data_IF_354487746615
#
_entry.id   IF_354487746615
#
_cell.length_a   1.000
_cell.length_b   1.000
_cell.length_c   1.000
_cell.angle_alpha   90.00
_cell.angle_beta   90.00
_cell.angle_gamma   90.00
#
_symmetry.space_group_name_H-M   'P 1'
#
loop_
_entity.id
_entity.type
_entity.pdbx_description
1 polymer ?
#
# COMPACT_ATOMS: atom_id res chain seq x y z
N UNK A 1 10.04 12.31 -4.41
CA UNK A 1 8.44 12.05 -5.02
C UNK A 1 8.23 12.45 -3.54
N UNK A 2 6.83 12.31 -2.85
CA UNK A 2 6.23 12.08 -1.97
C UNK A 2 5.83 10.90 -2.07
N UNK A 3 5.99 10.07 -0.90
CA UNK A 3 5.91 8.56 -0.68
C UNK A 3 4.51 8.53 0.15
N UNK A 4 3.54 7.39 -0.15
CA UNK A 4 2.59 7.15 0.56
C UNK A 4 2.80 6.59 1.88
N UNK A 5 3.76 5.18 1.91
CA UNK A 5 4.44 4.45 2.62
C UNK A 5 5.21 5.29 3.44
N UNK A 6 5.22 5.45 4.70
CA UNK A 6 6.28 6.27 5.67
C UNK A 6 7.29 5.47 5.67
N UNK A 7 7.36 4.16 6.02
CA UNK A 7 8.21 2.88 6.33
C UNK A 7 9.55 3.66 5.24
N UNK A 8 8.77 3.50 4.04
CA UNK A 8 10.14 3.53 3.03
C UNK A 8 11.37 4.76 3.20
N UNK A 9 10.71 6.04 3.85
CA UNK A 9 11.68 6.91 4.68
C UNK A 9 12.58 6.71 5.81
N UNK A 10 12.48 5.56 6.41
CA UNK A 10 12.49 5.15 8.02
C UNK A 10 13.47 3.86 7.74
N UNK A 11 13.80 3.15 6.29
CA UNK A 11 14.19 1.77 6.49
C UNK A 11 15.28 2.16 4.74
N UNK A 12 15.75 2.02 5.56
CA UNK A 12 16.75 1.52 3.73
C UNK A 12 16.40 0.51 3.19
N UNK A 13 15.53 0.57 2.43
CA UNK A 13 15.09 -0.38 1.01
C UNK A 13 16.01 -0.41 0.01
N UNK A 14 16.76 0.28 -0.46
CA UNK A 14 17.61 0.38 -1.67
C UNK A 14 18.00 -1.09 -1.76
N UNK A 15 18.54 -1.15 -1.45
CA UNK A 15 19.66 -3.18 -1.92
C UNK A 15 18.57 -3.96 -2.37
N UNK A 16 17.32 -4.12 -1.17
CA UNK A 16 15.66 -4.67 -1.36
C UNK A 16 15.49 -4.67 -3.05
N UNK A 17 15.49 -3.21 -3.11
CA UNK A 17 14.76 -2.73 -4.83
C UNK A 17 15.28 -2.83 -5.93
N UNK A 18 16.86 -2.75 -5.76
CA UNK A 18 17.76 -3.01 -6.30
C UNK A 18 17.99 -4.55 -6.68
N UNK A 19 17.62 -5.21 -6.23
CA UNK A 19 17.73 -6.85 -6.52
C UNK A 19 16.61 -7.35 -7.07
N UNK A 20 15.64 -6.01 -6.84
CA UNK A 20 14.13 -6.71 -7.52
C UNK A 20 14.58 -6.27 -8.92
N UNK A 21 15.31 -5.44 -9.34
CA UNK A 21 15.01 -4.48 -10.63
C UNK A 21 16.36 -5.39 -11.53
N UNK A 22 17.37 -5.38 -10.56
CA UNK A 22 18.72 -6.10 -11.44
C UNK A 22 18.25 -8.19 -11.58
N UNK A 23 17.68 -8.55 -10.02
CA UNK A 23 17.57 -10.31 -10.69
C UNK A 23 16.46 -10.26 -10.73
N UNK A 24 15.20 -9.83 -10.70
CA UNK A 24 13.59 -9.94 -10.61
C UNK A 24 13.83 -9.97 -12.17
N UNK A 25 12.50 -10.49 -12.27
CA UNK A 25 11.75 -10.27 -13.68
C UNK A 25 10.53 -9.13 -13.61
N UNK A 26 10.06 -8.53 -14.81
CA UNK A 26 9.18 -7.58 -14.53
C UNK A 26 8.03 -8.46 -15.33
N UNK A 27 7.23 -8.05 -14.52
CA UNK A 27 5.44 -8.76 -14.45
C UNK A 27 4.82 -7.26 -15.00
N UNK A 28 3.92 -7.51 -15.70
CA UNK A 28 3.17 -7.02 -16.68
C UNK A 28 1.50 -7.57 -16.00
N UNK A 29 0.85 -6.41 -14.93
CA UNK A 29 -0.37 -6.89 -14.38
C UNK A 29 -1.84 -6.02 -15.10
N UNK A 30 -2.62 -6.53 -15.62
CA UNK A 30 -3.99 -6.10 -15.97
C UNK A 30 -4.78 -4.94 -14.86
N UNK A 31 -5.43 -4.36 -14.96
CA UNK A 31 -6.20 -3.46 -14.17
C UNK A 31 -7.02 -4.39 -13.26
N UNK A 32 -6.77 -4.58 -11.74
CA UNK A 32 -7.63 -5.66 -11.19
C UNK A 32 -7.15 -7.22 -11.25
N UNK A 33 -6.41 -7.31 -11.96
CA UNK A 33 -5.20 -8.73 -11.50
C UNK A 33 -4.51 -9.02 -9.88
N UNK A 34 -4.81 -9.97 -9.67
CA UNK A 34 -4.25 -10.28 -8.21
C UNK A 34 -2.61 -10.72 -8.40
N UNK A 35 -1.96 -9.74 -7.72
CA UNK A 35 -0.59 -10.17 -7.14
C UNK A 35 -0.72 -10.98 -5.68
N UNK A 36 -1.65 -10.58 -4.90
CA UNK A 36 -1.64 -12.02 -3.48
C UNK A 36 -3.11 -12.03 -3.72
N UNK A 37 -3.53 -12.84 -3.31
CA UNK A 37 -4.90 -13.61 -3.17
C UNK A 37 -4.93 -13.57 -1.62
N UNK A 38 -6.13 -13.37 -0.89
CA UNK A 38 -6.35 -13.22 0.81
C UNK A 38 -6.60 -15.14 0.85
N UNK A 39 -5.84 -15.95 1.55
CA UNK A 39 -6.21 -17.04 2.02
C UNK A 39 -4.94 -17.56 1.04
N UNK A 40 -4.18 -17.53 0.38
CA UNK A 40 -3.06 -18.01 0.02
C UNK A 40 -1.51 -17.19 0.42
N UNK A 41 -0.39 -18.03 0.01
CA UNK A 41 0.99 -17.52 0.57
C UNK A 41 1.16 -16.85 -0.42
N UNK A 42 1.69 -15.40 -0.10
CA UNK A 42 2.34 -14.29 -0.99
C UNK A 42 3.51 -15.25 -2.15
N UNK A 43 3.67 -15.27 -2.83
CA UNK A 43 5.22 -15.61 -3.84
C UNK A 43 6.36 -14.66 -4.20
N UNK A 44 5.90 -14.03 -4.08
CA UNK A 44 6.77 -12.30 -4.48
C UNK A 44 6.92 -11.47 -3.81
N UNK A 45 7.47 -10.82 -3.47
CA UNK A 45 7.98 -9.02 -3.46
C UNK A 45 8.44 -8.54 -4.67
N UNK A 46 8.06 -7.63 -5.20
CA UNK A 46 8.24 -6.51 -5.94
C UNK A 46 8.23 -4.99 -5.71
N UNK A 47 8.88 -4.40 -6.62
CA UNK A 47 8.96 -2.97 -6.71
C UNK A 47 7.51 -2.53 -7.71
N UNK A 48 6.97 -1.34 -7.87
CA UNK A 48 6.49 -0.86 -8.50
C UNK A 48 6.51 0.11 -9.71
N UNK A 49 7.11 -0.64 -10.81
CA UNK A 49 7.61 0.51 -11.53
C UNK A 49 6.75 1.18 -12.78
N UNK A 50 5.44 1.16 -12.58
CA UNK A 50 4.55 1.78 -12.87
C UNK A 50 2.59 1.55 -12.41
N UNK A 51 2.35 3.06 -12.68
CA UNK A 51 0.80 2.14 -11.94
C UNK A 51 0.95 2.03 -10.34
N UNK A 52 0.00 1.42 -10.11
CA UNK A 52 -0.49 0.84 -8.01
C UNK A 52 -1.15 0.01 -8.27
N UNK A 53 -0.83 -0.28 -6.82
CA UNK A 53 -1.52 -1.38 -6.55
C UNK A 53 -2.70 -1.38 -4.78
N UNK A 54 -3.65 -1.55 -4.83
CA UNK A 54 -4.82 -1.00 -3.85
C UNK A 54 -5.02 -2.70 -2.64
N UNK A 55 -4.43 -2.83 -1.29
CA UNK A 55 -4.67 -3.93 -0.24
C UNK A 55 -6.09 -3.89 0.13
N UNK A 56 -7.11 -5.03 -0.44
CA UNK A 56 -8.31 -5.09 0.15
C UNK A 56 -8.38 -6.24 0.92
N UNK A 57 -9.74 -6.26 1.79
CA UNK A 57 -10.11 -6.91 2.57
C UNK A 57 -11.57 -7.40 2.53
N UNK A 58 -12.21 -8.33 2.44
CA UNK A 58 -13.85 -8.63 2.29
C UNK A 58 -14.46 -8.42 3.71
N UNK A 59 -15.02 -7.40 3.60
CA UNK A 59 -16.08 -7.31 4.87
C UNK A 59 -17.36 -7.97 5.17
N UNK A 60 -17.48 -7.92 6.56
CA UNK A 60 -18.77 -8.66 6.76
C UNK A 60 -19.92 -9.28 6.37
N UNK A 61 -20.03 -7.88 5.60
CA UNK A 61 -21.37 -7.82 4.42
C UNK A 61 -20.94 -8.13 2.96
N UNK A 62 -19.92 -9.25 2.87
CA UNK A 62 -19.34 -9.46 1.86
C UNK A 62 -19.06 -8.12 0.68
N UNK A 63 -18.46 -6.98 0.97
CA UNK A 63 -17.83 -6.04 0.16
C UNK A 63 -16.48 -6.07 0.25
N UNK A 64 -15.91 -5.52 -1.06
CA UNK A 64 -14.24 -5.14 -0.30
C UNK A 64 -14.05 -3.78 -0.21
N UNK A 65 -13.12 -3.94 1.04
CA UNK A 65 -12.78 -2.27 1.75
C UNK A 65 -11.47 -2.15 1.28
N UNK A 66 -10.87 -1.27 0.93
CA UNK A 66 -9.65 -0.68 0.78
C UNK A 66 -9.27 -0.58 1.91
N UNK A 67 -7.34 -0.96 2.16
CA UNK A 67 -6.98 -1.12 2.98
C UNK A 67 -5.36 -0.21 3.32
N UNK A 68 -4.95 -0.25 2.30
CA UNK A 68 -3.66 0.71 1.88
C UNK A 68 -3.50 0.68 0.62
N UNK A 69 -2.43 1.23 -0.24
CA UNK A 69 -1.87 1.37 -1.72
C UNK A 69 -0.48 1.30 -1.61
N UNK A 70 0.09 0.47 -2.50
CA UNK A 70 1.37 0.66 -3.12
C UNK A 70 1.74 1.48 -4.55
N UNK A 71 2.42 2.65 -4.30
CA UNK A 71 2.58 3.37 -5.79
C UNK A 71 3.93 3.30 -6.34
N UNK A 72 3.90 3.88 -7.29
CA UNK A 72 5.58 3.63 -7.77
C UNK A 72 6.86 3.88 -7.31
N UNK A 73 7.73 3.26 -7.09
CA UNK A 73 8.93 2.89 -6.78
C UNK A 73 8.55 2.31 -5.21
N UNK A 74 7.53 1.80 -4.40
CA UNK A 74 7.43 1.42 -3.44
C UNK A 74 7.58 0.08 -3.51
N UNK A 75 7.79 -1.00 -2.16
CA UNK A 75 7.46 -1.95 -2.14
C UNK A 75 5.91 -2.66 -1.98
N UNK A 76 5.58 -3.86 -2.78
CA UNK A 76 4.14 -4.44 -3.25
C UNK A 76 4.58 -5.57 -2.71
N UNK A 77 3.92 -6.55 -1.44
CA UNK A 77 3.64 -7.77 -1.06
C UNK A 77 2.69 -7.47 0.60
N UNK A 78 2.08 -8.58 0.67
CA UNK A 78 1.89 -8.84 1.85
C UNK A 78 3.08 -9.28 2.58
N UNK A 79 4.01 -8.35 3.23
CA UNK A 79 5.58 -8.77 3.50
C UNK A 79 5.38 -9.96 4.98
N UNK A 80 4.62 -9.55 6.06
CA UNK A 80 4.78 -10.04 7.28
C UNK A 80 3.71 -11.73 6.82
N UNK A 81 3.04 -12.05 6.49
CA UNK A 81 2.48 -13.03 6.12
C UNK A 81 3.08 -14.08 4.98
N UNK A 82 3.25 -13.63 4.31
CA UNK A 82 4.47 -14.15 2.80
C UNK A 82 5.59 -14.47 3.53
N UNK A 83 6.49 -13.48 3.95
CA UNK A 83 7.84 -13.97 4.65
C UNK A 83 7.91 -14.98 5.80
N UNK A 84 6.64 -14.92 6.69
CA UNK A 84 6.24 -15.98 7.66
C UNK A 84 5.76 -17.39 7.08
N UNK A 85 5.59 -17.06 5.98
CA UNK A 85 4.93 -18.57 5.02
C UNK A 85 3.12 -18.67 5.78
N UNK A 86 2.87 -17.67 5.89
CA UNK A 86 1.35 -17.38 6.63
C UNK A 86 0.68 -17.37 5.10
N UNK A 87 -1.13 -17.96 5.12
CA UNK A 87 -1.86 -17.10 4.21
C UNK A 87 -1.73 -16.15 4.45
N UNK A 88 -2.02 -15.09 3.26
CA UNK A 88 -2.46 -13.40 3.70
C UNK A 88 -3.87 -13.28 3.79
N UNK A 89 -4.12 -12.36 4.82
CA UNK A 89 -5.27 -12.21 5.26
C UNK A 89 -6.46 -11.05 4.24
N UNK A 90 -5.43 -10.41 2.94
CA UNK A 90 -5.50 -9.38 2.13
C UNK A 90 -5.76 -9.91 0.89
N UNK A 91 -6.30 -9.22 -0.10
CA UNK A 91 -5.86 -9.25 -1.52
C UNK A 91 -5.24 -8.08 -1.80
N UNK A 92 -4.05 -7.99 -2.79
CA UNK A 92 -3.73 -7.05 -3.17
C UNK A 92 -3.83 -7.42 -4.86
N UNK A 93 -4.69 -5.91 -5.30
CA UNK A 93 -4.43 -6.03 -7.02
C UNK A 93 -4.07 -4.61 -7.37
N UNK A 94 -3.63 -4.84 -8.55
CA UNK A 94 -3.66 -3.77 -9.27
C UNK A 94 -4.87 -2.89 -9.75
N UNK A 95 -4.62 -1.71 -9.37
CA UNK A 95 -5.70 -0.88 -9.55
C UNK A 95 -5.49 0.25 -10.60
N UNK A 96 -4.57 -0.01 -11.61
CA UNK A 96 -4.63 0.40 -13.16
C UNK A 96 -3.67 -0.74 -13.74
N UNK A 97 -3.90 -0.63 -14.84
CA UNK A 97 -2.46 -1.12 -15.73
C UNK A 97 -1.34 -1.01 -14.97
N UNK A 98 -0.46 -1.92 -14.34
CA UNK A 98 0.84 -1.47 -13.54
C UNK A 98 2.31 -2.62 -13.92
N UNK A 99 3.31 -2.54 -13.56
CA UNK A 99 4.48 -3.42 -14.06
C UNK A 99 5.24 -3.23 -12.70
N UNK A 100 5.62 -4.22 -12.45
CA UNK A 100 6.33 -4.63 -11.13
C UNK A 100 7.79 -5.08 -11.67
N UNK A 101 8.98 -5.13 -10.77
CA UNK A 101 9.94 -5.65 -10.59
C UNK A 101 9.87 -6.28 -9.38
N UNK A 102 10.14 -7.77 -9.96
CA UNK A 102 9.62 -8.66 -8.89
C UNK A 102 10.63 -10.10 -8.65
N UNK A 103 10.97 -10.55 -7.51
CA UNK A 103 11.51 -11.23 -7.01
C UNK A 103 10.64 -12.95 -6.22
N UNK A 104 11.40 -13.63 -6.03
CA UNK A 104 10.10 -14.94 -5.37
C UNK A 104 10.82 -14.61 -3.73
N UNK A 105 9.56 -14.80 -2.90
CA UNK A 105 9.62 -14.78 -1.68
C UNK A 105 10.82 -15.14 -0.62
N UNK A 106 11.37 -16.22 -1.48
CA UNK A 106 12.64 -17.42 -0.53
C UNK A 106 13.20 -16.27 -1.14
N UNK A 107 13.96 -15.80 -2.08
CA UNK A 107 14.94 -14.62 -2.74
C UNK A 107 15.04 -13.56 -1.30
N UNK A 108 13.56 -13.25 -1.64
CA UNK A 108 13.49 -12.11 -0.94
C UNK A 108 13.90 -12.41 1.02
N UNK A 109 13.55 -13.41 1.32
CA UNK A 109 13.83 -13.66 2.57
C UNK A 109 15.06 -14.20 2.87
N UNK A 110 16.00 -14.67 2.01
CA UNK A 110 17.48 -14.38 2.49
C UNK A 110 18.09 -13.47 2.12
N UNK A 111 17.71 -12.52 0.98
CA UNK A 111 17.98 -10.67 1.14
C UNK A 111 17.82 -9.90 2.24
N UNK A 112 16.24 -10.15 3.06
CA UNK A 112 16.13 -9.60 4.25
C UNK A 112 16.88 -10.06 5.31
N UNK A 113 17.29 -11.20 5.52
CA UNK A 113 18.53 -11.34 6.28
C UNK A 113 19.60 -11.17 6.34
N UNK A 114 20.27 -11.19 4.80
CA UNK A 114 21.70 -10.56 5.07
C UNK A 114 21.39 -9.39 5.11
N UNK A 115 20.56 -8.34 4.43
CA UNK A 115 20.67 -6.90 4.70
C UNK A 115 20.43 -6.00 6.00
N UNK A 116 19.52 -6.87 7.13
CA UNK A 116 19.43 -6.32 8.20
C UNK A 116 20.11 -7.96 9.38
N UNK A 117 20.80 -8.33 8.70
CA UNK A 117 22.02 -9.01 9.50
C UNK A 117 21.00 -10.48 10.84
N UNK A 118 19.97 -10.93 9.82
CA UNK A 118 18.82 -11.67 10.73
C UNK A 118 17.99 -10.84 11.33
N UNK A 119 18.19 -9.74 12.35
CA UNK A 119 17.72 -8.71 13.11
C UNK A 119 16.34 -8.04 12.34
N UNK A 120 15.19 -8.76 11.74
CA UNK A 120 13.77 -8.29 11.38
C UNK A 120 12.99 -7.72 12.37
N UNK A 121 13.66 -7.29 13.74
CA UNK A 121 12.72 -6.87 14.81
C UNK A 121 12.89 -5.27 14.45
N UNK A 122 13.68 -4.05 14.07
CA UNK A 122 13.47 -3.38 13.71
C UNK A 122 12.81 -2.63 12.94
N UNK A 123 12.81 -3.37 11.59
CA UNK A 123 11.79 -3.77 10.35
C UNK A 123 10.58 -4.09 10.81
N UNK A 124 10.43 -4.97 11.15
CA UNK A 124 8.63 -5.44 11.98
C UNK A 124 8.64 -4.30 13.03
N UNK A 125 8.79 -3.40 13.77
CA UNK A 125 8.57 -2.37 14.76
C UNK A 125 8.27 -1.03 13.90
N UNK A 126 9.07 -0.90 12.88
CA UNK A 126 8.84 0.27 12.11
C UNK A 126 7.34 0.07 10.98
N UNK A 127 7.19 -0.92 10.59
CA UNK A 127 5.75 -1.44 9.65
C UNK A 127 4.74 -1.66 10.99
N UNK A 128 4.97 -2.15 12.41
CA UNK A 128 4.00 -1.94 13.27
C UNK A 128 3.73 -0.10 13.74
N UNK A 129 4.41 0.27 14.10
CA UNK A 129 4.42 1.65 14.43
C UNK A 129 3.70 2.53 13.02
N UNK A 130 3.77 2.68 12.16
CA UNK A 130 3.35 3.21 10.88
C UNK A 130 1.61 2.73 10.51
N UNK A 131 1.46 1.21 10.99
CA UNK A 131 0.07 0.61 11.03
C UNK A 131 -0.77 1.26 11.91
N UNK A 132 0.04 0.80 13.16
CA UNK A 132 -0.89 1.44 14.70
C UNK A 132 -0.84 2.73 14.63
N UNK A 133 -0.04 3.57 14.12
CA UNK A 133 -0.31 5.50 14.20
C UNK A 133 -1.60 5.59 13.19
N UNK A 134 -1.59 4.58 11.67
CA UNK A 134 -2.64 4.85 11.21
C UNK A 134 -3.65 4.72 11.63
N UNK A 135 -4.08 3.28 12.40
CA UNK A 135 -5.07 3.49 12.95
C UNK A 135 -5.72 4.05 13.87
N UNK A 136 -4.50 4.34 14.96
CA UNK A 136 -5.00 5.75 16.05
C UNK A 136 -5.66 6.79 15.32
N UNK A 137 -4.96 7.47 13.80
CA UNK A 137 -5.88 8.78 13.23
C UNK A 137 -7.19 8.19 12.91
N UNK A 138 -7.94 6.90 12.92
CA UNK A 138 -9.16 6.58 12.67
C UNK A 138 -9.97 7.42 13.81
N UNK A 139 -9.40 7.29 14.81
CA UNK A 139 -10.01 7.69 16.10
C UNK A 139 -10.18 8.95 16.46
N UNK A 140 -9.09 9.83 16.20
CA UNK A 140 -8.17 11.07 16.26
C UNK A 140 -9.04 11.91 15.25
N UNK A 141 -9.11 11.76 14.33
CA UNK A 141 -9.20 12.54 13.64
C UNK A 141 -10.53 12.63 12.84
N UNK A 142 -11.00 13.67 12.00
CA UNK A 142 -12.36 13.54 11.60
C UNK A 142 -12.11 12.88 10.17
N UNK A 143 -13.15 12.09 9.30
CA UNK A 143 -13.31 12.61 7.97
C UNK A 143 -12.23 13.27 6.77
N UNK A 144 -12.68 14.56 7.56
CA UNK A 144 -12.52 15.78 6.45
C UNK A 144 -10.57 15.56 6.79
N UNK A 145 -10.76 15.62 8.03
CA UNK A 145 -9.01 15.87 8.77
C UNK A 145 -8.03 14.99 8.09
N UNK A 146 -9.10 13.67 7.57
CA UNK A 146 -7.81 12.59 7.21
C UNK A 146 -7.82 12.46 5.71
N UNK A 147 -8.82 13.07 4.68
CA UNK A 147 -8.86 13.45 3.44
C UNK A 147 -8.07 14.56 3.61
N UNK A 148 -8.08 15.76 4.23
CA UNK A 148 -6.64 16.99 4.22
C UNK A 148 -5.33 16.22 4.60
N UNK A 149 -4.82 15.66 5.22
CA UNK A 149 -4.11 14.87 5.53
C UNK A 149 -3.51 14.01 3.90
N UNK A 150 -4.46 13.25 3.48
CA UNK A 150 -3.75 12.46 2.80
C UNK A 150 -3.52 13.02 1.38
N UNK A 151 -4.63 14.21 0.67
CA UNK A 151 -4.06 14.85 -0.04
C UNK A 151 -2.61 16.24 0.27
N UNK A 152 -2.61 16.12 0.84
CA UNK A 152 -1.68 16.94 1.53
C UNK A 152 -0.28 16.20 1.34
N UNK A 153 -0.19 15.00 2.00
CA UNK A 153 0.86 14.06 2.50
C UNK A 153 0.90 13.58 0.69
N UNK A 154 0.29 13.21 0.15
CA UNK A 154 0.11 12.49 -1.22
C UNK A 154 -1.01 13.65 -2.36
N UNK A 155 -0.03 14.63 -2.66
CA UNK A 155 -1.35 15.03 -3.52
C UNK A 155 -1.87 14.49 -4.86
N UNK A 156 -0.97 13.73 -5.55
CA UNK A 156 -1.07 12.81 -6.90
C UNK A 156 -1.75 11.73 -6.66
N UNK A 157 -2.52 11.48 -5.43
CA UNK A 157 -3.42 10.45 -5.43
C UNK A 157 -4.79 10.84 -5.85
N UNK A 158 -5.43 11.75 -6.15
CA UNK A 158 -6.31 12.28 -7.09
C UNK A 158 -6.15 12.11 -8.48
N UNK A 159 -5.16 12.25 -8.91
CA UNK A 159 -5.22 11.69 -10.06
C UNK A 159 -5.09 10.35 -10.63
N UNK A 160 -4.22 9.48 -9.64
CA UNK A 160 -4.09 8.31 -10.00
C UNK A 160 -5.11 6.94 -9.05
N UNK A 161 -5.92 7.52 -8.52
CA UNK A 161 -6.88 6.36 -7.48
C UNK A 161 -8.46 7.25 -7.42
N UNK A 162 -9.17 6.20 -7.73
CA UNK A 162 -10.47 5.71 -7.68
C UNK A 162 -10.82 6.76 -6.95
N UNK A 163 -12.34 7.85 -7.01
CA UNK A 163 -12.69 8.39 -5.70
C UNK A 163 -13.37 6.95 -4.80
N UNK A 164 -13.81 6.07 -5.36
CA UNK A 164 -14.61 5.36 -4.60
C UNK A 164 -13.04 4.28 -3.64
N UNK A 165 -12.08 3.93 -4.28
CA UNK A 165 -11.34 3.66 -3.91
C UNK A 165 -10.48 4.13 -2.28
N UNK A 166 -10.37 6.16 -2.74
CA UNK A 166 -10.21 7.06 -1.82
C UNK A 166 -11.36 7.05 -0.66
N UNK A 167 -12.34 6.69 -1.28
CA UNK A 167 -13.08 7.06 0.00
C UNK A 167 -13.30 5.52 0.66
N UNK A 168 -13.09 4.41 0.02
CA UNK A 168 -13.22 3.17 1.04
C UNK A 168 -11.83 3.49 1.71
N UNK A 169 -10.69 3.82 1.47
CA UNK A 169 -9.73 3.55 2.74
C UNK A 169 -9.65 4.63 3.66
N UNK A 170 -10.83 5.90 3.15
CA UNK A 170 -10.58 6.82 4.27
C UNK A 170 -12.01 6.34 5.26
N UNK A 171 -13.22 5.33 4.89
CA UNK A 171 -13.91 4.65 5.83
C UNK A 171 -15.35 5.81 5.70
N UNK A 172 -15.37 5.78 4.45
CA UNK A 172 -16.89 6.96 4.22
C UNK A 172 -17.23 6.99 2.93
N UNK A 173 -18.43 6.83 2.46
CA UNK A 173 -19.10 6.76 1.40
C UNK A 173 -18.36 7.63 0.64
N UNK A 174 -18.56 7.36 -0.95
CA UNK A 174 -18.09 8.23 -1.94
C UNK A 174 -18.89 9.34 -2.12
N UNK A 175 -20.29 9.23 -2.10
CA UNK A 175 -21.47 10.43 -1.74
C UNK A 175 -20.61 11.41 -0.19
N UNK A 176 -20.45 10.73 0.24
CA UNK A 176 -19.79 11.74 1.51
C UNK A 176 -18.42 12.62 1.22
N UNK A 177 -17.65 11.61 0.64
CA UNK A 177 -16.23 12.32 0.28
C UNK A 177 -16.77 13.62 -0.55
N UNK A 178 -17.75 13.20 -1.91
CA UNK A 178 -17.89 14.51 -2.51
C UNK A 178 -18.72 15.25 -2.05
N UNK A 179 -19.16 15.65 -0.74
CA UNK A 179 -19.70 16.56 0.46
C UNK A 179 -18.49 17.15 0.77
N UNK A 180 -17.43 16.59 1.26
CA UNK A 180 -16.30 17.00 1.71
C UNK A 180 -15.69 17.72 1.07
N UNK A 181 -15.09 17.36 -0.40
CA UNK A 181 -14.14 18.43 -1.76
C UNK A 181 -15.23 19.23 -2.07
N UNK A 182 -16.22 19.82 -2.45
CA UNK A 182 -17.36 20.28 -2.04
C UNK A 182 -17.42 21.64 -1.54
N UNK A 183 -17.36 20.94 0.08
CA UNK A 183 -16.89 22.38 0.61
C UNK A 183 -16.14 23.17 1.41
N UNK A 184 -14.86 21.89 1.05
CA UNK A 184 -13.33 22.77 0.65
C UNK A 184 -13.41 23.49 -0.48
N UNK A 185 -14.15 23.23 -1.71
CA UNK A 185 -14.02 24.03 -2.45
C UNK A 185 -14.80 25.34 -2.37
N UNK A 186 -15.30 25.29 -1.57
CA UNK A 186 -16.30 26.75 -1.54
C UNK A 186 -15.30 27.08 -0.19
N UNK A 187 -14.45 26.91 0.91
CA UNK A 187 -13.70 27.60 1.76
C UNK A 187 -12.57 28.24 0.81
N UNK A 188 -12.19 27.59 0.50
CA UNK A 188 -11.00 28.22 -0.84
C UNK A 188 -11.40 29.36 -1.94
N UNK A 189 -12.84 29.51 -1.54
CA UNK A 189 -13.14 30.79 -2.73
C UNK A 189 -13.14 32.27 -2.10
N UNK A 190 -13.40 32.10 -0.65
CA UNK A 190 -14.03 32.78 0.70
C UNK A 190 -12.87 33.47 1.29
#
# INVERSE_FOLDING_TARGET
>A
MAQFNQYDSMIDLSTIKNDCREKGSLRLYAKEETFVQQGEVGKYLGVVESGYFKYTVITTSGSEAVVGFSFEGEIVADFYNSYNRRPSEITIKAGTASSVSQIRMTEARELFNTTFEGNLSSLNGILFSEIYSRQLEIYRKTPTERYLDLITSYPQILDIVSLRDIASYLLVTPVYLSRIRKNLAKKSRE
#
